data_IF_154095072130
#
_entry.id   IF_154095072130
#
_cell.length_a   1.000
_cell.length_b   1.000
_cell.length_c   1.000
_cell.angle_alpha   90.00
_cell.angle_beta   90.00
_cell.angle_gamma   90.00
#
_symmetry.space_group_name_H-M   'P 1'
#
loop_
_entity.id
_entity.type
_entity.pdbx_description
1 polymer ?
#
# COMPACT_ATOMS: atom_id res chain seq x y z
N UNK A 1 4.35 -0.89 -4.67
CA UNK A 1 5.30 -1.77 -4.09
C UNK A 1 4.39 -2.58 -3.05
N UNK A 2 3.52 -2.28 -2.03
CA UNK A 2 2.87 -3.02 -1.37
C UNK A 2 2.03 -3.88 -1.80
N UNK A 3 1.30 -3.35 -2.90
CA UNK A 3 0.26 -4.56 -3.59
C UNK A 3 1.26 -5.72 -4.46
N UNK A 4 1.86 -5.31 -4.79
CA UNK A 4 3.50 -6.66 -5.83
C UNK A 4 3.26 -6.99 -4.89
N UNK A 5 4.04 -7.02 -3.18
CA UNK A 5 4.85 -7.77 -2.48
C UNK A 5 3.50 -8.70 -1.80
N UNK A 6 2.28 -8.23 -1.91
CA UNK A 6 1.44 -9.06 -1.39
C UNK A 6 0.25 -10.23 -2.40
N UNK A 7 0.94 -9.60 -3.53
CA UNK A 7 0.34 -10.30 -4.76
C UNK A 7 1.25 -11.70 -5.44
N UNK A 8 3.06 -11.37 -5.43
CA UNK A 8 4.00 -11.95 -5.89
C UNK A 8 4.89 -12.35 -4.75
N UNK A 9 4.87 -12.15 -3.83
CA UNK A 9 5.96 -12.97 -3.13
C UNK A 9 4.76 -13.60 -2.03
N UNK A 10 5.34 -14.91 -1.28
CA UNK A 10 4.91 -16.04 -0.23
C UNK A 10 5.99 -15.90 0.88
N UNK A 11 5.18 -14.77 2.32
CA UNK A 11 5.75 -15.49 3.53
C UNK A 11 5.04 -15.26 4.29
N UNK A 12 5.34 -15.84 5.93
CA UNK A 12 4.86 -16.24 6.81
C UNK A 12 4.12 -15.42 7.41
N UNK A 13 3.06 -15.07 7.85
CA UNK A 13 1.97 -13.99 7.74
C UNK A 13 1.24 -13.11 7.13
N UNK A 14 1.60 -13.27 5.99
CA UNK A 14 1.43 -12.44 4.64
C UNK A 14 -1.03 -12.33 4.33
N UNK A 15 -0.90 -13.69 4.87
CA UNK A 15 -2.87 -13.25 4.71
C UNK A 15 -3.18 -12.65 6.06
N UNK A 16 -3.06 -12.93 7.17
CA UNK A 16 -2.99 -12.13 8.42
C UNK A 16 -3.00 -10.20 8.02
N UNK A 17 -1.41 -10.02 7.55
CA UNK A 17 -1.11 -8.77 7.54
C UNK A 17 -2.05 -8.21 6.32
N UNK A 18 -2.59 -9.12 5.08
CA UNK A 18 -3.40 -8.72 4.46
C UNK A 18 -4.90 -8.61 5.06
N UNK A 19 -5.34 -9.65 5.60
CA UNK A 19 -6.89 -9.26 6.57
C UNK A 19 -6.63 -7.84 7.47
N UNK A 20 -5.40 -7.46 7.98
CA UNK A 20 -5.44 -6.45 8.75
C UNK A 20 -5.47 -5.43 8.05
N UNK A 21 -5.33 -5.33 6.96
CA UNK A 21 -4.98 -3.98 6.39
C UNK A 21 -6.62 -3.94 5.05
N UNK A 22 -6.99 -4.86 5.03
CA UNK A 22 -8.46 -5.12 4.85
C UNK A 22 -9.53 -4.34 5.89
N UNK A 23 -9.40 -4.82 7.32
CA UNK A 23 -9.84 -4.12 8.21
C UNK A 23 -10.45 -3.02 8.51
N UNK A 24 -9.00 -2.14 8.39
CA UNK A 24 -9.46 -1.39 8.02
C UNK A 24 -9.86 0.11 7.45
N UNK A 25 -10.66 -0.82 6.25
CA UNK A 25 -11.20 -0.49 5.39
C UNK A 25 -12.81 0.11 6.02
N UNK A 26 -13.07 -1.28 7.23
CA UNK A 26 -13.91 -0.61 7.59
C UNK A 26 -13.93 0.42 8.67
N UNK A 27 -13.01 1.18 8.81
CA UNK A 27 -12.88 2.02 9.49
C UNK A 27 -13.03 3.10 9.05
N UNK A 28 -14.32 4.09 9.47
CA UNK A 28 -14.21 5.21 8.75
C UNK A 28 -13.61 6.55 8.80
N UNK A 29 -13.78 7.23 8.15
CA UNK A 29 -12.14 8.19 8.23
C UNK A 29 -12.75 9.18 9.01
N UNK A 30 -14.22 9.46 9.67
CA UNK A 30 -14.42 10.62 10.31
C UNK A 30 -13.64 9.88 11.80
N UNK A 31 -13.81 8.87 11.92
CA UNK A 31 -13.33 8.20 13.65
C UNK A 31 -11.86 8.77 13.73
N UNK A 32 -10.90 8.59 12.60
CA UNK A 32 -10.16 9.30 13.17
C UNK A 32 -9.40 10.70 12.59
N UNK A 33 -10.20 11.54 12.22
CA UNK A 33 -9.74 12.92 11.77
C UNK A 33 -9.51 13.75 12.30
N UNK A 34 -9.73 13.51 13.64
CA UNK A 34 -9.22 14.37 15.11
C UNK A 34 -7.65 14.25 15.44
N UNK A 35 -7.56 12.77 15.38
CA UNK A 35 -6.34 12.45 15.85
C UNK A 35 -5.02 12.67 14.62
N UNK A 36 -5.72 12.77 13.21
CA UNK A 36 -4.95 13.29 12.09
C UNK A 36 -5.03 14.81 12.07
N UNK A 37 -5.63 15.33 12.43
CA UNK A 37 -5.37 16.69 12.70
C UNK A 37 -4.31 17.56 13.83
N UNK A 38 -4.73 16.69 15.09
CA UNK A 38 -3.11 16.38 15.71
C UNK A 38 -1.91 16.13 15.49
N UNK A 39 -1.70 15.41 14.57
CA UNK A 39 -0.59 15.26 14.08
C UNK A 39 0.03 16.13 13.06
N UNK A 40 -1.18 16.58 12.36
CA UNK A 40 -0.86 17.56 11.07
C UNK A 40 0.02 18.96 11.96
N UNK A 41 -0.79 18.95 13.53
CA UNK A 41 -0.76 20.39 14.49
C UNK A 41 0.95 20.42 14.68
N UNK A 42 1.29 18.68 15.30
CA UNK A 42 2.40 18.78 15.82
C UNK A 42 3.55 18.80 14.74
N UNK A 43 3.51 18.89 13.29
CA UNK A 43 4.37 18.69 12.15
C UNK A 43 3.87 19.97 11.79
N UNK A 44 3.31 20.86 12.14
CA UNK A 44 3.38 22.42 12.22
C UNK A 44 2.61 22.61 10.51
N UNK A 45 2.37 21.40 10.11
CA UNK A 45 1.24 21.55 8.64
C UNK A 45 -0.06 22.42 8.51
N UNK A 46 -0.72 22.56 9.38
CA UNK A 46 -2.18 22.98 9.51
C UNK A 46 -1.90 24.32 8.70
N UNK A 47 -2.77 24.38 7.60
CA UNK A 47 -3.02 25.08 6.60
C UNK A 47 -2.27 25.25 4.86
N UNK A 48 -1.91 24.07 4.95
CA UNK A 48 -0.59 23.82 4.31
C UNK A 48 -1.71 22.54 3.01
N UNK A 49 -0.86 22.86 1.66
CA UNK A 49 -1.33 21.42 0.84
C UNK A 49 -0.40 20.30 1.84
N UNK A 50 0.55 19.98 1.69
CA UNK A 50 0.66 19.02 2.31
C UNK A 50 0.31 18.18 3.67
N UNK A 51 -0.39 18.89 4.48
CA UNK A 51 -1.19 18.76 5.88
C UNK A 51 -2.37 18.31 5.21
N UNK A 52 -3.24 18.46 4.03
CA UNK A 52 -4.01 17.92 3.81
C UNK A 52 -3.30 16.54 2.96
N UNK A 53 -2.56 16.50 1.96
CA UNK A 53 -2.70 15.35 1.55
C UNK A 53 -1.80 14.44 2.33
N UNK A 54 -0.66 14.61 3.77
CA UNK A 54 -0.43 13.73 3.85
C UNK A 54 -0.98 12.63 4.66
N UNK A 55 -1.86 13.25 5.69
CA UNK A 55 -3.24 12.38 6.16
C UNK A 55 -3.91 10.98 5.02
N UNK A 56 -3.99 11.00 3.88
CA UNK A 56 -4.90 10.52 2.90
C UNK A 56 -4.26 9.71 1.70
N UNK A 57 -2.33 9.96 2.05
CA UNK A 57 -1.54 9.51 1.19
C UNK A 57 -1.36 7.52 0.96
N UNK A 58 -1.67 7.35 2.36
CA UNK A 58 -1.85 5.65 2.77
C UNK A 58 -3.32 5.14 2.49
N UNK A 59 -4.07 4.55 1.65
CA UNK A 59 -5.15 4.42 1.96
C UNK A 59 -5.29 2.20 1.32
N UNK A 60 -6.07 1.75 2.59
CA UNK A 60 -6.04 0.39 2.43
C UNK A 60 -6.11 -0.37 1.01
N UNK A 61 -7.66 0.68 0.56
CA UNK A 61 -8.22 0.36 -0.52
C UNK A 61 -7.19 0.45 -1.37
N UNK A 62 -6.17 1.68 -1.83
CA UNK A 62 -5.27 1.59 -2.90
C UNK A 62 -4.15 0.32 -2.87
N UNK A 63 -3.75 -0.61 -1.55
CA UNK A 63 -3.51 -1.79 -1.57
C UNK A 63 -3.96 -3.12 -2.21
N UNK A 64 -5.56 -2.91 -1.48
CA UNK A 64 -6.41 -4.19 -2.30
C UNK A 64 -6.78 -3.91 -3.75
N UNK A 65 -6.40 -3.21 -4.31
CA UNK A 65 -6.81 -2.70 -5.97
C UNK A 65 -5.66 -3.13 -6.30
N UNK A 66 -4.16 -2.52 -6.16
CA UNK A 66 -3.31 -3.09 -6.72
C UNK A 66 -2.50 -4.55 -6.47
N UNK A 67 -3.26 -5.06 -5.45
CA UNK A 67 -2.66 -6.24 -5.39
C UNK A 67 -3.92 -7.28 -6.12
N UNK A 68 -5.03 -7.08 -6.60
CA UNK A 68 -6.04 -7.91 -7.24
C UNK A 68 -5.65 -7.33 -8.60
N UNK A 69 -5.08 -6.37 -9.33
CA UNK A 69 -4.76 -5.94 -10.22
C UNK A 69 -3.40 -7.16 -10.75
N UNK A 70 -2.65 -6.87 -9.64
CA UNK A 70 -1.22 -7.48 -10.19
C UNK A 70 -1.14 -8.42 -10.29
N UNK A 71 -2.25 -9.58 -9.36
CA UNK A 71 -2.18 -11.26 -9.38
C UNK A 71 -2.79 -11.54 -10.40
N UNK A 72 -3.34 -10.88 -11.56
CA UNK A 72 -3.67 -11.14 -13.29
C UNK A 72 -2.49 -10.86 -13.55
N UNK A 73 -1.38 -10.47 -13.25
CA UNK A 73 0.12 -11.33 -14.43
C UNK A 73 0.19 -12.32 -13.93
N UNK A 74 1.16 -13.05 -15.18
CA UNK A 74 1.23 -14.44 -14.90
C UNK A 74 2.72 -14.13 -14.00
N UNK A 75 3.58 -15.22 -13.51
CA UNK A 75 4.50 -15.29 -12.82
C UNK A 75 5.78 -16.06 -13.55
N UNK A 76 5.49 -16.08 -14.87
CA UNK A 76 6.10 -16.58 -15.74
C UNK A 76 7.33 -15.50 -16.15
N UNK A 77 6.80 -14.25 -16.43
CA UNK A 77 6.79 -12.55 -16.65
C UNK A 77 7.92 -12.44 -16.03
N UNK A 78 7.66 -12.59 -14.29
CA UNK A 78 8.53 -12.34 -13.21
C UNK A 78 10.08 -13.48 -13.83
N UNK A 79 9.71 -14.62 -13.78
CA UNK A 79 10.41 -15.28 -13.48
C UNK A 79 11.67 -15.28 -14.97
N UNK A 80 11.34 -14.47 -16.32
CA UNK A 80 11.92 -14.42 -17.28
C UNK A 80 12.33 -12.86 -17.07
N UNK A 81 12.02 -12.08 -16.20
CA UNK A 81 12.84 -10.93 -15.93
C UNK A 81 14.08 -11.41 -15.12
N UNK A 82 13.76 -12.19 -14.08
CA UNK A 82 15.17 -12.52 -13.47
C UNK A 82 15.92 -13.01 -14.05
N UNK A 83 15.86 -14.01 -15.16
CA UNK A 83 16.77 -14.90 -15.60
C UNK A 83 17.27 -13.78 -16.92
N UNK A 84 16.69 -12.90 -17.11
CA UNK A 84 17.40 -11.21 -17.76
C UNK A 84 17.90 -10.53 -16.96
N UNK A 85 18.18 -10.93 -15.89
CA UNK A 85 19.02 -10.70 -15.02
C UNK A 85 18.51 -8.93 -14.55
N UNK A 86 17.60 -8.57 -14.51
CA UNK A 86 16.56 -7.61 -13.73
C UNK A 86 16.77 -7.68 -12.30
N UNK A 87 16.93 -6.42 -11.33
CA UNK A 87 16.61 -6.25 -10.07
C UNK A 87 15.02 -6.50 -9.63
N UNK A 88 14.90 -6.87 -8.51
CA UNK A 88 12.90 -6.48 -7.86
C UNK A 88 12.67 -5.50 -8.45
N UNK A 89 13.55 -4.26 -7.92
CA UNK A 89 12.85 -2.93 -8.48
C UNK A 89 12.41 -2.90 -10.06
N UNK A 90 13.71 -3.37 -11.02
CA UNK A 90 13.48 -3.42 -12.29
C UNK A 90 12.29 -4.21 -12.43
N UNK A 91 11.69 -5.48 -11.94
CA UNK A 91 10.72 -6.42 -12.19
C UNK A 91 9.16 -5.35 -12.29
N UNK A 92 9.22 -4.56 -10.98
CA UNK A 92 8.43 -3.62 -10.60
C UNK A 92 7.65 -2.40 -11.58
N UNK A 93 8.84 -1.73 -11.73
CA UNK A 93 8.42 -0.94 -12.80
C UNK A 93 8.24 -1.32 -14.33
#
# INVERSE_FOLDING_TARGET
MAGYIFAKYKFRGQTFLFLLIMATILVPLQTYMIPLYLIMKSFGWINTYQGMIFPLIVMSSGIFFLRQNILTIPDELIDASRMDGCSEFGIFW
#
